data_IF_204683487957
#
_entry.id   IF_204683487957
#
_cell.length_a   1.000
_cell.length_b   1.000
_cell.length_c   1.000
_cell.angle_alpha   90.00
_cell.angle_beta   90.00
_cell.angle_gamma   90.00
#
_symmetry.space_group_name_H-M   'P 1'
#
loop_
_entity.id
_entity.type
_entity.pdbx_description
1 polymer ?
#
# COMPACT_ATOMS: atom_id res chain seq x y z
N UNK A 1 -6.64 -4.04 3.71
CA UNK A 1 -7.75 -3.51 3.59
C UNK A 1 -8.91 -2.75 5.40
N UNK A 2 -8.20 -3.47 6.49
CA UNK A 2 -8.66 -2.84 7.57
C UNK A 2 -8.27 -1.96 7.58
N UNK A 3 -6.25 -1.27 7.37
CA UNK A 3 -6.56 0.18 7.36
C UNK A 3 -7.16 1.47 6.94
N UNK A 4 -7.80 0.97 5.61
CA UNK A 4 -8.71 1.86 4.86
C UNK A 4 -10.14 1.98 5.58
N UNK A 5 -10.66 0.89 6.12
CA UNK A 5 -11.68 1.31 6.83
C UNK A 5 -11.24 2.34 8.22
N UNK A 6 -10.39 1.95 8.93
CA UNK A 6 -9.74 2.77 10.00
C UNK A 6 -9.31 4.07 10.08
N UNK A 7 -8.53 4.51 8.76
CA UNK A 7 -8.73 5.64 8.14
C UNK A 7 -9.91 6.72 7.57
N UNK A 8 -10.57 5.67 7.11
CA UNK A 8 -12.38 6.88 6.97
C UNK A 8 -12.87 6.83 8.50
N UNK A 9 -12.78 5.75 9.22
CA UNK A 9 -13.57 5.84 10.24
C UNK A 9 -12.89 6.88 11.49
N UNK A 10 -11.57 7.27 11.00
CA UNK A 10 -11.13 8.24 11.91
C UNK A 10 -11.21 10.00 11.39
N UNK A 11 -10.96 9.97 9.59
CA UNK A 11 -11.26 11.23 9.23
C UNK A 11 -12.62 11.17 9.46
N UNK A 12 -13.87 10.66 9.26
CA UNK A 12 -14.82 10.75 8.64
C UNK A 12 -16.14 10.49 9.36
N UNK A 13 -15.53 9.80 10.51
CA UNK A 13 -16.77 8.99 11.66
C UNK A 13 -17.43 7.90 10.77
N UNK A 14 -18.22 7.58 11.62
CA UNK A 14 -19.59 6.55 10.74
C UNK A 14 -20.28 7.12 9.96
N UNK A 15 -21.05 8.31 9.82
CA UNK A 15 -21.25 9.10 8.63
C UNK A 15 -20.60 8.85 7.44
N UNK A 16 -18.89 8.90 7.61
CA UNK A 16 -18.36 8.45 6.40
C UNK A 16 -17.82 6.85 5.74
N UNK A 17 -18.09 6.11 7.09
CA UNK A 17 -18.36 5.29 6.98
C UNK A 17 -19.34 4.40 6.25
N UNK A 18 -20.77 4.83 6.43
CA UNK A 18 -21.77 4.10 5.79
C UNK A 18 -21.84 4.83 4.63
N UNK A 19 -21.90 6.10 4.08
CA UNK A 19 -21.38 6.66 2.90
C UNK A 19 -20.55 5.69 2.02
N UNK A 20 -19.36 5.22 2.31
CA UNK A 20 -18.54 4.33 1.77
C UNK A 20 -19.55 3.12 1.67
N UNK A 21 -20.25 2.44 2.51
CA UNK A 21 -21.09 1.05 2.60
C UNK A 21 -22.19 1.13 1.16
N UNK A 22 -22.58 2.00 1.57
CA UNK A 22 -23.97 2.47 0.38
C UNK A 22 -22.88 2.91 -1.36
N UNK A 23 -21.96 2.69 -1.31
CA UNK A 23 -21.24 2.88 -2.68
C UNK A 23 -20.48 1.83 -3.41
N UNK A 24 -20.19 0.77 -2.61
CA UNK A 24 -19.02 -0.46 -2.87
C UNK A 24 -20.52 -1.78 -3.71
N UNK A 25 -19.91 -2.83 -3.73
CA UNK A 25 -20.26 -3.89 -4.44
C UNK A 25 -20.96 -4.42 -3.44
N UNK A 26 -22.05 -5.77 -3.64
CA UNK A 26 -22.55 -5.94 -2.44
C UNK A 26 -21.43 -7.61 -1.65
N UNK A 27 -20.69 -7.88 -2.47
CA UNK A 27 -19.59 -8.49 -2.12
C UNK A 27 -18.45 -8.01 -1.39
N UNK A 28 -18.19 -6.58 -1.07
CA UNK A 28 -17.74 -5.43 -0.87
C UNK A 28 -18.20 -5.03 0.37
N UNK A 29 -19.44 -4.71 0.68
CA UNK A 29 -20.33 -4.70 1.66
C UNK A 29 -20.18 -5.35 2.68
N UNK A 30 -20.79 -6.91 2.10
CA UNK A 30 -20.50 -7.81 2.79
C UNK A 30 -19.08 -8.28 4.01
N UNK A 31 -18.06 -7.95 3.24
CA UNK A 31 -17.04 -7.95 3.85
C UNK A 31 -16.66 -6.78 5.03
N UNK A 32 -17.64 -5.58 4.51
CA UNK A 32 -16.98 -4.38 5.37
C UNK A 32 -18.14 -4.44 6.83
N UNK A 33 -19.55 -5.21 6.49
CA UNK A 33 -19.94 -5.65 7.62
C UNK A 33 -19.71 -6.74 8.87
N UNK A 34 -19.13 -8.13 7.66
CA UNK A 34 -18.52 -8.85 8.51
C UNK A 34 -16.83 -8.87 9.50
N UNK A 35 -15.91 -7.55 8.97
CA UNK A 35 -14.86 -7.32 9.16
C UNK A 35 -14.18 -8.37 8.08
N UNK A 36 -12.87 -7.84 7.79
CA UNK A 36 -11.75 -8.39 7.24
C UNK A 36 -11.30 -9.40 8.57
N UNK A 37 -10.61 -10.74 8.03
CA UNK A 37 -10.34 -11.96 8.80
C UNK A 37 -8.40 -11.43 8.10
N UNK A 38 -7.66 -11.44 9.22
CA UNK A 38 -6.38 -11.53 8.93
C UNK A 38 -6.08 -12.89 8.19
N UNK A 39 -6.49 -13.88 8.50
CA UNK A 39 -5.99 -15.48 7.99
C UNK A 39 -6.93 -16.07 6.39
N UNK A 40 -7.98 -14.87 6.08
CA UNK A 40 -8.33 -15.17 4.90
C UNK A 40 -8.15 -14.29 3.94
N UNK A 41 -8.02 -14.94 2.42
CA UNK A 41 -7.68 -14.58 1.53
C UNK A 41 -8.95 -14.03 0.95
N UNK A 42 -8.64 -12.25 0.10
CA UNK A 42 -10.09 -11.88 -0.44
C UNK A 42 -9.31 -11.24 -1.63
N UNK A 43 -10.51 -11.42 -3.06
CA UNK A 43 -10.13 -11.16 -4.21
C UNK A 43 -9.58 -9.60 -3.97
N UNK A 44 -8.71 -9.81 -5.42
CA UNK A 44 -7.69 -8.36 -5.54
C UNK A 44 -8.40 -6.89 -5.61
N UNK A 45 -9.34 -7.14 -6.76
CA UNK A 45 -10.54 -6.73 -7.15
C UNK A 45 -11.40 -5.73 -5.72
N UNK A 46 -11.62 -6.53 -4.85
CA UNK A 46 -11.96 -5.81 -3.51
C UNK A 46 -10.90 -4.37 -2.80
N UNK A 47 -9.79 -4.82 -3.15
CA UNK A 47 -8.73 -4.20 -2.36
C UNK A 47 -8.79 -2.87 -3.51
N UNK A 48 -8.95 -3.01 -4.50
CA UNK A 48 -9.02 -1.86 -6.14
C UNK A 48 -10.69 -1.23 -5.60
N UNK A 49 -11.54 -1.53 -5.45
CA UNK A 49 -12.43 -1.37 -5.40
C UNK A 49 -12.70 -0.10 -4.27
N UNK A 50 -12.15 -0.61 -3.01
CA UNK A 50 -11.94 -0.08 -1.63
C UNK A 50 -11.13 1.55 -2.15
N UNK A 51 -10.23 1.04 -2.57
CA UNK A 51 -9.07 2.59 -2.62
C UNK A 51 -9.49 3.05 -3.63
N UNK A 52 -10.20 3.07 -4.88
CA UNK A 52 -11.23 4.06 -5.58
C UNK A 52 -12.12 4.53 -4.99
N UNK A 53 -12.93 3.60 -4.19
CA UNK A 53 -14.51 4.26 -3.99
C UNK A 53 -13.97 5.07 -2.92
N UNK A 54 -13.02 5.30 -1.89
CA UNK A 54 -12.62 6.04 -0.61
C UNK A 54 -11.98 7.48 -1.68
N UNK A 55 -11.37 6.99 -2.50
CA UNK A 55 -11.07 8.61 -3.37
C UNK A 55 -11.75 9.18 -4.35
N UNK A 56 -12.83 8.33 -4.44
CA UNK A 56 -14.16 9.15 -5.35
C UNK A 56 -14.97 10.11 -4.01
N UNK A 57 -14.89 9.60 -3.09
CA UNK A 57 -15.85 9.95 -1.70
C UNK A 57 -15.54 11.23 -1.21
N UNK A 58 -13.99 10.89 -0.69
CA UNK A 58 -13.05 11.93 -0.10
C UNK A 58 -12.30 12.41 -0.48
N UNK A 59 -11.63 12.16 -1.91
CA UNK A 59 -10.42 12.66 -2.90
C UNK A 59 -11.02 13.62 -3.48
N UNK A 60 -10.24 13.40 -4.85
CA UNK A 60 -10.76 14.42 -6.70
C UNK A 60 -11.30 13.02 -7.08
N UNK A 61 -11.04 12.30 -6.80
CA UNK A 61 -11.32 10.84 -7.93
C UNK A 61 -10.08 10.58 -8.88
N UNK A 62 -9.11 11.50 -7.95
CA UNK A 62 -8.09 11.35 -9.41
C UNK A 62 -6.56 10.28 -8.80
N UNK A 63 -7.07 8.81 -8.17
CA UNK A 63 -6.17 8.36 -7.88
C UNK A 63 -5.30 8.52 -6.45
N UNK A 64 -4.99 10.31 -6.23
CA UNK A 64 -4.40 10.58 -5.31
C UNK A 64 -4.19 10.60 -3.83
N UNK A 65 -5.25 10.74 -3.29
CA UNK A 65 -5.71 10.06 -2.15
C UNK A 65 -5.20 8.55 -1.43
N UNK A 66 -5.26 7.88 -2.77
CA UNK A 66 -4.68 6.55 -2.61
C UNK A 66 -3.10 6.48 -1.89
N UNK A 67 -2.35 7.40 -2.36
CA UNK A 67 -0.88 7.66 -1.89
C UNK A 67 -1.25 7.48 -0.04
N UNK A 68 -2.10 8.36 0.27
CA UNK A 68 -2.16 8.83 1.59
C UNK A 68 -2.66 7.78 2.61
N UNK A 69 -3.61 6.57 1.80
CA UNK A 69 -3.93 5.94 2.42
C UNK A 69 -2.80 4.82 2.47
N UNK A 70 -1.95 4.69 1.56
CA UNK A 70 -0.85 3.46 1.06
C UNK A 70 0.28 4.12 2.95
N UNK A 71 0.63 5.27 2.79
CA UNK A 71 1.46 5.84 4.01
C UNK A 71 0.69 5.18 5.17
N UNK A 72 -0.65 5.99 5.14
CA UNK A 72 -1.81 5.39 6.77
C UNK A 72 -1.47 3.97 6.90
N UNK A 73 -1.02 3.10 5.88
CA UNK A 73 -1.40 1.32 5.65
C UNK A 73 -0.12 1.24 6.58
N UNK A 74 0.63 1.88 6.51
CA UNK A 74 2.45 1.55 6.53
C UNK A 74 1.97 1.91 8.18
N UNK A 75 1.56 3.10 8.22
CA UNK A 75 1.71 3.46 10.45
C UNK A 75 0.97 2.63 10.93
N UNK A 76 -0.60 1.69 10.39
CA UNK A 76 -1.46 1.26 11.00
C UNK A 76 -0.95 -0.43 11.22
N UNK A 77 -0.36 -0.92 10.15
CA UNK A 77 0.22 -2.19 10.57
C UNK A 77 1.68 -2.75 10.88
N UNK A 78 2.41 -1.42 11.29
CA UNK A 78 3.51 -1.42 12.19
C UNK A 78 3.23 -1.06 13.74
N UNK A 79 2.56 -2.51 13.91
CA UNK A 79 2.60 -3.10 15.61
C UNK A 79 3.61 -2.82 16.04
N UNK A 80 3.89 -2.82 17.71
CA UNK A 80 4.96 -2.54 18.39
C UNK A 80 5.98 -3.42 18.19
N UNK A 81 6.31 -4.68 17.83
CA UNK A 81 7.32 -5.13 17.40
C UNK A 81 8.10 -4.79 16.30
N UNK A 82 7.55 -4.19 15.17
CA UNK A 82 7.62 -3.78 13.83
C UNK A 82 7.74 -2.48 14.07
N UNK A 83 7.98 -1.42 15.13
CA UNK A 83 8.42 -0.09 15.45
C UNK A 83 9.39 -0.60 15.99
N UNK A 84 10.26 -1.63 16.66
CA UNK A 84 10.99 -1.24 17.76
C UNK A 84 12.41 -1.92 16.20
N UNK A 85 11.98 -2.58 15.41
CA UNK A 85 12.64 -2.99 13.96
C UNK A 85 13.07 -1.65 12.86
N UNK A 86 11.66 -1.14 13.08
CA UNK A 86 12.02 0.26 12.56
C UNK A 86 13.05 1.30 13.26
N UNK A 87 13.51 1.38 13.84
CA UNK A 87 14.51 1.98 14.95
C UNK A 87 15.55 1.33 14.79
N UNK A 88 15.73 0.55 14.88
CA UNK A 88 16.96 0.05 14.70
C UNK A 88 17.78 -0.83 13.77
N UNK A 89 17.10 -0.91 12.62
CA UNK A 89 17.26 -1.36 10.98
C UNK A 89 17.39 -0.07 10.18
N UNK A 90 18.53 -0.78 9.09
CA UNK A 90 18.93 0.44 7.99
C UNK A 90 17.24 0.39 6.96
N UNK A 91 17.27 1.27 6.35
CA UNK A 91 16.42 1.27 5.59
C UNK A 91 16.63 0.11 4.83
N UNK A 92 17.33 0.27 4.46
CA UNK A 92 18.03 -1.23 3.04
C UNK A 92 17.88 -2.14 3.90
N UNK A 93 17.93 -2.72 5.37
CA UNK A 93 17.71 -3.80 5.45
C UNK A 93 16.26 -3.89 6.20
N UNK A 94 15.35 -2.75 6.28
CA UNK A 94 13.64 -2.78 6.09
C UNK A 94 13.19 -2.91 4.37
N UNK A 95 13.73 -2.40 3.53
CA UNK A 95 13.34 -2.66 2.08
C UNK A 95 13.83 -4.06 1.74
N UNK A 96 14.73 -4.45 2.35
CA UNK A 96 15.00 -5.95 1.67
C UNK A 96 13.85 -6.79 2.73
N UNK A 97 13.80 -6.90 4.09
CA UNK A 97 12.15 -7.42 4.31
C UNK A 97 10.90 -7.40 3.78
N UNK A 98 11.06 -6.59 2.88
CA UNK A 98 9.59 -6.14 2.56
C UNK A 98 9.20 -7.27 1.06
N UNK A 99 10.37 -7.66 0.92
CA UNK A 99 10.25 -8.97 0.00
C UNK A 99 9.34 -10.12 0.69
N UNK A 100 9.76 -9.95 2.15
CA UNK A 100 9.22 -11.55 2.25
C UNK A 100 7.84 -11.35 2.95
N UNK A 101 7.40 -9.55 3.12
CA UNK A 101 5.84 -9.01 3.87
C UNK A 101 4.84 -9.35 2.01
N UNK A 102 5.35 -9.21 1.09
CA UNK A 102 4.81 -9.06 -0.47
C UNK A 102 3.90 -11.08 -0.59
N UNK A 103 4.70 -11.51 0.09
CA UNK A 103 3.84 -13.65 -0.24
C UNK A 103 2.59 -13.33 1.01
N UNK A 104 2.89 -12.25 2.11
CA UNK A 104 2.31 -12.82 3.03
C UNK A 104 0.54 -11.54 2.73
N UNK A 105 0.68 -10.71 1.73
CA UNK A 105 -0.35 -9.96 1.58
C UNK A 105 -0.89 -10.02 0.07
N UNK A 106 0.29 -10.69 -0.90
CA UNK A 106 -0.68 -11.16 -2.30
C UNK A 106 -0.04 -13.08 -2.57
N UNK A 107 -0.88 -13.37 -3.01
CA UNK A 107 -0.38 -14.69 -3.59
C UNK A 107 -0.07 -14.81 -4.96
N UNK A 108 0.08 -13.80 -5.72
CA UNK A 108 0.63 -13.52 -6.87
C UNK A 108 1.86 -12.62 -6.91
N UNK A 109 2.97 -12.73 -7.72
CA UNK A 109 3.92 -11.92 -7.97
C UNK A 109 5.11 -11.72 -7.03
N UNK A 110 5.84 -11.14 -7.06
CA UNK A 110 6.75 -10.57 -5.84
C UNK A 110 7.66 -9.46 -6.24
N UNK A 111 8.30 -8.82 -5.17
CA UNK A 111 8.98 -7.64 -4.71
C UNK A 111 10.23 -8.16 -4.83
N UNK A 112 11.24 -7.44 -5.73
CA UNK A 112 12.30 -7.42 -5.87
C UNK A 112 13.13 -5.84 -5.03
N UNK A 113 14.14 -6.21 -4.47
CA UNK A 113 15.09 -4.85 -4.24
C UNK A 113 16.82 -4.77 -4.34
N UNK A 114 16.64 -4.21 -5.32
CA UNK A 114 18.11 -3.75 -5.56
C UNK A 114 18.68 -2.55 -4.70
N UNK A 115 19.52 -2.03 -3.90
CA UNK A 115 20.28 -1.32 -3.09
C UNK A 115 21.20 -0.69 -4.40
N UNK A 116 20.97 0.54 -4.72
CA UNK A 116 22.25 1.25 -5.52
C UNK A 116 22.57 2.04 -4.63
N UNK A 117 23.65 1.72 -3.59
CA UNK A 117 23.98 2.96 -2.72
C UNK A 117 23.88 3.07 -1.27
N UNK A 118 24.30 3.63 -0.63
CA UNK A 118 23.54 3.87 0.43
C UNK A 118 22.62 4.51 0.48
N UNK A 119 21.94 5.36 0.27
CA UNK A 119 20.63 5.96 -0.15
C UNK A 119 19.66 6.18 -1.34
N UNK A 120 19.84 4.83 -1.91
CA UNK A 120 19.16 4.97 -2.86
C UNK A 120 19.02 3.11 -3.35
N UNK A 121 17.63 2.90 -3.97
CA UNK A 121 17.12 1.29 -4.29
C UNK A 121 16.60 1.48 -5.53
N UNK A 122 16.18 0.33 -5.85
CA UNK A 122 15.06 0.16 -7.06
C UNK A 122 13.82 -1.06 -5.86
N UNK A 123 12.52 -0.88 -6.19
CA UNK A 123 11.52 -1.67 -5.72
C UNK A 123 10.88 -2.43 -7.32
N UNK A 124 11.27 -3.52 -7.51
CA UNK A 124 10.11 -3.78 -8.64
C UNK A 124 9.13 -4.99 -8.50
N UNK A 125 7.96 -5.02 -8.57
CA UNK A 125 6.81 -6.12 -8.44
C UNK A 125 6.84 -6.60 -10.39
N UNK A 126 7.23 -7.96 -10.18
CA UNK A 126 6.73 -8.85 -10.86
C UNK A 126 6.29 -10.12 -10.95
N UNK A 127 5.69 -10.40 -12.29
CA UNK A 127 4.74 -11.29 -12.08
C UNK A 127 3.19 -10.95 -11.43
N UNK A 128 2.92 -10.21 -10.84
CA UNK A 128 1.44 -10.17 -10.12
C UNK A 128 0.60 -10.13 -10.94
N UNK A 129 -0.55 -11.16 -11.00
CA UNK A 129 -1.63 -11.24 -11.94
C UNK A 129 -2.41 -9.88 -12.56
N UNK A 130 -3.11 -9.41 -11.79
CA UNK A 130 -3.79 -8.42 -11.82
C UNK A 130 -3.21 -6.93 -11.80
N UNK A 131 -2.67 -6.41 -12.59
CA UNK A 131 -1.75 -5.39 -12.14
C UNK A 131 -3.20 -3.77 -12.14
N UNK A 132 -3.11 -2.99 -11.23
CA UNK A 132 -3.71 -2.31 -11.32
C UNK A 132 -3.39 -0.97 -10.53
N UNK A 133 -3.66 0.40 -11.96
CA UNK A 133 -2.89 1.94 -10.79
C UNK A 133 -3.25 2.31 -9.18
N UNK A 134 -4.19 1.78 -8.70
CA UNK A 134 -4.38 2.11 -7.81
C UNK A 134 -3.30 1.38 -6.55
N UNK A 135 -3.35 0.00 -7.48
CA UNK A 135 -2.12 -0.54 -6.43
C UNK A 135 -0.82 -0.03 -5.95
N UNK A 136 -0.68 0.54 -7.12
CA UNK A 136 0.91 0.87 -7.58
C UNK A 136 1.31 2.24 -6.96
N UNK A 137 0.25 3.06 -6.72
CA UNK A 137 0.02 4.16 -5.98
C UNK A 137 -0.47 3.74 -4.21
N UNK A 138 -0.60 3.03 -4.16
CA UNK A 138 -0.79 2.62 -2.67
C UNK A 138 0.55 2.14 -2.43
N UNK A 139 1.25 1.08 -2.88
CA UNK A 139 2.65 0.38 -2.73
C UNK A 139 3.62 1.18 -2.54
N UNK A 140 3.64 2.68 -3.39
CA UNK A 140 4.49 3.80 -3.50
C UNK A 140 4.44 4.50 -1.98
N UNK A 141 3.06 4.96 -1.84
CA UNK A 141 2.75 5.65 -0.31
C UNK A 141 3.18 4.58 0.58
N UNK A 142 2.68 3.50 0.60
CA UNK A 142 3.53 2.45 2.02
C UNK A 142 4.78 2.28 1.92
N UNK A 143 5.36 2.39 0.73
CA UNK A 143 7.06 1.80 0.71
C UNK A 143 7.71 3.32 0.53
N UNK A 144 6.93 5.04 0.61
CA UNK A 144 7.89 5.80 0.75
C UNK A 144 7.50 6.22 2.68
N UNK A 145 6.26 5.86 3.00
CA UNK A 145 6.16 5.81 4.51
C UNK A 145 7.49 4.97 5.60
N UNK A 146 7.34 3.70 4.53
CA UNK A 146 8.10 2.66 5.68
C UNK A 146 9.68 3.24 5.84
N UNK A 147 10.50 3.81 4.49
CA UNK A 147 11.80 4.44 4.37
C UNK A 147 11.79 5.35 5.37
N UNK A 148 10.46 6.38 5.54
CA UNK A 148 10.60 7.25 6.69
C UNK A 148 10.79 6.64 8.31
N UNK A 149 10.10 6.06 8.05
CA UNK A 149 9.55 5.23 9.66
C UNK A 149 11.12 4.33 9.87
N UNK A 150 11.73 4.30 8.90
CA UNK A 150 13.45 3.67 9.12
C UNK A 150 14.87 4.86 9.21
N UNK A 151 13.99 6.09 9.08
CA UNK A 151 15.15 7.05 9.45
C UNK A 151 15.82 7.19 8.37
N UNK A 152 15.28 7.45 7.07
CA UNK A 152 15.27 8.06 5.60
C UNK A 152 14.44 8.92 5.55
N UNK A 153 15.39 10.13 5.03
CA UNK A 153 14.36 11.19 4.77
C UNK A 153 14.19 11.78 3.95
N UNK A 154 12.74 12.44 3.41
CA UNK A 154 12.88 13.11 2.19
C UNK A 154 12.94 12.22 1.01
N UNK A 155 12.10 10.92 1.19
CA UNK A 155 11.99 9.83 0.12
C UNK A 155 11.47 10.58 -1.41
N UNK A 156 12.23 10.24 -2.10
CA UNK A 156 11.71 10.73 -3.66
C UNK A 156 11.65 8.86 -4.12
N UNK A 157 10.18 8.82 -4.92
CA UNK A 157 9.77 7.80 -5.33
C UNK A 157 8.99 7.92 -6.79
N UNK A 158 10.40 7.87 -7.91
CA UNK A 158 9.97 7.81 -9.25
C UNK A 158 9.71 6.45 -9.86
N UNK A 159 7.91 6.48 -10.27
CA UNK A 159 7.65 5.15 -11.41
C UNK A 159 8.28 5.48 -13.02
N UNK A 160 9.48 4.22 -12.92
CA UNK A 160 9.61 4.50 -14.39
C UNK A 160 9.24 3.36 -14.87
N UNK A 161 8.74 2.65 -14.60
CA UNK A 161 8.18 1.16 -15.50
C UNK A 161 6.43 0.82 -14.69
N UNK A 162 5.79 0.65 -15.72
CA UNK A 162 4.40 0.22 -14.81
C UNK A 162 3.57 -0.57 -15.99
N UNK A 163 2.71 -1.90 -15.20
CA UNK A 163 2.36 -3.15 -16.35
C UNK A 163 1.24 -2.24 -16.66
N UNK A 164 0.33 -1.35 -15.89
CA UNK A 164 -0.77 -1.00 -16.76
C UNK A 164 -0.26 -0.02 -17.60
N UNK A 165 0.83 0.41 -18.26
CA UNK A 165 0.90 0.84 -19.39
C UNK A 165 1.94 -0.31 -20.32
N UNK A 166 2.01 -1.48 -19.80
CA UNK A 166 2.55 -2.38 -21.04
C UNK A 166 3.86 -2.74 -20.52
N UNK A 167 4.39 -2.18 -19.47
CA UNK A 167 5.79 -2.64 -19.08
C UNK A 167 6.04 -3.96 -18.30
N UNK A 168 7.29 -4.67 -18.65
CA UNK A 168 7.18 -5.80 -17.92
C UNK A 168 7.31 -6.14 -16.61
N UNK A 169 7.24 -4.75 -15.97
CA UNK A 169 7.13 -5.11 -14.32
C UNK A 169 6.58 -3.78 -13.73
N UNK A 170 6.22 -3.45 -12.84
CA UNK A 170 6.26 -2.29 -11.96
C UNK A 170 7.74 -1.97 -11.42
N UNK A 171 8.34 -0.59 -11.17
CA UNK A 171 9.66 -0.13 -11.08
C UNK A 171 9.32 0.77 -10.13
N UNK A 172 9.94 1.22 -9.28
CA UNK A 172 10.10 2.18 -8.16
C UNK A 172 11.40 2.62 -8.10
N UNK A 173 11.90 3.67 -8.59
CA UNK A 173 13.06 4.06 -8.40
C UNK A 173 13.28 5.10 -6.88
N UNK A 174 13.55 4.66 -6.18
CA UNK A 174 13.90 5.30 -5.03
C UNK A 174 14.94 5.92 -4.14
N UNK A 175 15.22 7.30 -3.83
CA UNK A 175 16.15 8.19 -3.31
C UNK A 175 15.47 8.47 -1.43
N UNK A 176 16.35 8.60 -0.97
CA UNK A 176 16.29 9.23 0.34
C UNK A 176 17.33 10.01 1.18
N UNK A 177 17.67 10.47 1.91
CA UNK A 177 18.40 11.77 2.82
C UNK A 177 19.01 11.06 4.03
#
# INVERSE_FOLDING_TARGET
>A
MTSRILWVTLEHGEAGLDRLKAQVSPELLTCLENGFHKARWYPFELFVELNVTIDRLFGAGDLALIRTLGRFGADANLTTIYRLFYKVGSVQWILGRSVRLWSAHYDSGYLEVATRGPKAAVLRIRGFATPHKAHCIAVTGWAERSIELSGGKQPVMNETKCRTRGDECCQLDVTWD
#
